data_IF_951689370750
#
_entry.id   IF_951689370750
#
_cell.length_a   1.000
_cell.length_b   1.000
_cell.length_c   1.000
_cell.angle_alpha   90.00
_cell.angle_beta   90.00
_cell.angle_gamma   90.00
#
_symmetry.space_group_name_H-M   'P 1'
#
loop_
_entity.id
_entity.type
_entity.pdbx_description
1 polymer ?
#
# COMPACT_ATOMS: atom_id res chain seq x y z
N UNK A 1 -69.51 56.69 3.21
CA UNK A 1 -69.54 55.98 1.89
C UNK A 1 -69.26 55.03 2.29
N UNK A 2 -69.35 53.89 2.27
CA UNK A 2 -68.78 52.20 2.85
C UNK A 2 -67.95 51.50 1.90
N UNK A 3 -66.86 50.88 2.51
CA UNK A 3 -66.55 49.53 2.17
C UNK A 3 -65.05 49.12 2.38
N UNK A 4 -64.89 48.46 3.49
CA UNK A 4 -63.91 47.17 3.03
C UNK A 4 -64.07 46.45 4.71
N UNK A 5 -64.36 45.28 3.88
CA UNK A 5 -64.62 44.19 5.27
C UNK A 5 -63.22 43.30 5.77
N UNK A 6 -63.50 43.03 6.99
CA UNK A 6 -62.71 41.95 7.17
C UNK A 6 -61.93 40.94 7.31
N UNK A 7 -60.73 40.82 7.92
CA UNK A 7 -59.95 40.00 8.55
C UNK A 7 -59.77 38.27 7.63
N UNK A 8 -58.98 37.20 7.72
CA UNK A 8 -59.02 36.53 8.20
C UNK A 8 -57.36 36.13 8.01
N UNK A 9 -57.10 35.88 9.12
CA UNK A 9 -55.57 34.96 9.52
C UNK A 9 -55.88 33.38 9.04
N UNK A 10 -55.29 32.58 8.25
CA UNK A 10 -54.80 31.51 8.37
C UNK A 10 -53.42 31.09 8.32
N UNK A 11 -52.71 30.59 9.53
CA UNK A 11 -51.79 29.97 9.21
C UNK A 11 -51.28 28.91 8.51
N UNK A 12 -50.49 29.19 7.78
CA UNK A 12 -49.66 27.88 6.80
C UNK A 12 -48.49 27.65 7.18
N UNK A 13 -48.14 26.30 8.03
CA UNK A 13 -47.09 25.77 7.85
C UNK A 13 -46.39 25.85 6.65
N UNK A 14 -45.46 26.93 6.69
CA UNK A 14 -44.28 26.64 5.61
C UNK A 14 -43.32 25.73 6.25
N UNK A 15 -43.70 24.27 5.02
CA UNK A 15 -42.42 22.97 5.37
C UNK A 15 -41.09 23.61 4.63
N UNK A 16 -40.47 23.78 5.56
CA UNK A 16 -38.86 23.58 5.41
C UNK A 16 -38.45 22.95 4.35
N UNK A 17 -38.05 23.16 3.03
CA UNK A 17 -37.81 22.34 2.37
C UNK A 17 -36.43 22.61 2.67
N UNK A 18 -35.74 21.77 4.07
CA UNK A 18 -34.90 21.22 3.75
C UNK A 18 -33.94 20.91 2.43
N UNK A 19 -33.95 21.44 1.17
CA UNK A 19 -33.39 20.73 0.32
C UNK A 19 -31.72 20.48 1.07
N UNK A 20 -31.93 19.73 1.89
CA UNK A 20 -30.23 18.77 1.43
C UNK A 20 -30.08 18.35 0.35
N UNK A 21 -29.29 19.27 -0.15
CA UNK A 21 -27.96 18.97 -0.90
C UNK A 21 -27.67 17.89 -0.86
N UNK A 22 -28.38 16.83 -1.55
CA UNK A 22 -26.82 15.59 -1.34
C UNK A 22 -25.52 16.37 -1.53
N UNK A 23 -24.81 16.34 -0.32
CA UNK A 23 -23.39 16.43 -0.91
C UNK A 23 -22.65 15.88 -1.61
N UNK A 24 -22.17 16.23 -2.93
CA UNK A 24 -21.76 15.34 -4.16
C UNK A 24 -20.54 14.93 -4.01
N UNK A 25 -20.40 13.56 -3.72
CA UNK A 25 -19.11 12.65 -3.09
C UNK A 25 -18.16 13.04 -4.51
N UNK A 26 -17.46 13.94 -4.21
CA UNK A 26 -16.64 14.17 -5.28
C UNK A 26 -15.19 13.73 -4.66
N UNK A 27 -15.28 12.93 -4.64
CA UNK A 27 -13.71 11.96 -3.68
C UNK A 27 -13.35 10.32 -4.11
N UNK A 28 -12.45 10.22 -4.04
CA UNK A 28 -11.98 8.74 -3.93
C UNK A 28 -12.36 7.84 -2.54
N UNK A 29 -13.20 7.21 -2.74
CA UNK A 29 -13.53 7.02 -0.99
C UNK A 29 -12.91 5.20 -0.28
N UNK A 30 -11.92 4.83 -1.39
CA UNK A 30 -11.31 3.44 -0.83
C UNK A 30 -10.17 4.01 -0.22
N UNK A 31 -9.82 5.13 0.19
CA UNK A 31 -8.51 5.29 0.68
C UNK A 31 -8.61 6.25 1.99
N UNK A 32 -9.45 5.86 2.71
CA UNK A 32 -10.51 6.58 4.24
C UNK A 32 -9.12 5.70 5.59
N UNK A 33 -9.08 4.35 5.02
CA UNK A 33 -7.96 4.01 5.82
C UNK A 33 -6.77 3.84 5.26
N UNK A 34 -6.52 4.25 4.14
CA UNK A 34 -4.92 4.49 3.36
C UNK A 34 -4.11 4.76 4.10
N UNK A 35 -2.87 4.18 4.49
CA UNK A 35 -2.06 5.18 5.14
C UNK A 35 -1.29 6.36 4.25
N UNK A 36 -1.25 6.09 2.69
CA UNK A 36 -0.99 7.05 2.06
C UNK A 36 -1.82 7.85 1.60
N UNK A 37 -3.48 7.79 2.39
CA UNK A 37 -4.34 8.68 1.84
C UNK A 37 -4.07 10.32 1.89
N UNK A 38 -2.79 10.85 2.43
CA UNK A 38 -2.74 12.10 2.36
C UNK A 38 -1.96 12.67 0.78
N UNK A 39 -1.38 10.99 0.77
CA UNK A 39 -0.33 11.40 -0.76
C UNK A 39 -1.37 11.54 -1.94
N UNK A 40 -1.91 10.07 -1.80
CA UNK A 40 -3.43 10.15 -2.89
C UNK A 40 -4.48 11.39 -2.97
N UNK A 41 -4.54 11.75 -2.05
CA UNK A 41 -5.53 13.22 -1.64
C UNK A 41 -4.93 14.62 -2.34
N UNK A 42 -3.98 14.24 -2.20
CA UNK A 42 -2.87 15.13 -2.68
C UNK A 42 -2.45 15.20 -4.54
N UNK A 43 -2.39 13.77 -5.14
CA UNK A 43 -1.99 13.68 -6.33
C UNK A 43 -3.38 13.88 -6.55
N UNK A 44 -4.59 13.28 -6.37
CA UNK A 44 -5.81 13.77 -6.86
C UNK A 44 -6.66 14.99 -6.87
N UNK A 45 -6.25 15.77 -6.16
CA UNK A 45 -6.83 17.02 -5.77
C UNK A 45 -5.44 18.19 -7.24
N UNK A 46 -4.27 17.52 -7.45
CA UNK A 46 -3.51 18.25 -8.90
C UNK A 46 -3.64 17.44 -9.98
N UNK A 47 -4.93 16.55 -10.02
CA UNK A 47 -5.23 15.83 -11.21
C UNK A 47 -4.28 14.81 -11.43
N UNK A 48 -3.44 14.70 -11.08
CA UNK A 48 -1.91 13.72 -11.49
C UNK A 48 -2.70 11.95 -11.57
N UNK A 49 -3.64 11.89 -10.39
CA UNK A 49 -3.87 10.66 -10.88
C UNK A 49 -6.20 10.82 -10.90
N UNK A 50 -6.58 9.80 -11.25
CA UNK A 50 -7.93 9.59 -11.08
C UNK A 50 -8.66 8.71 -10.23
N UNK A 51 -9.81 8.43 -9.90
CA UNK A 51 -10.47 7.08 -9.63
C UNK A 51 -11.48 6.35 -10.83
N UNK A 52 -11.73 5.45 -10.72
CA UNK A 52 -12.64 4.48 -11.82
C UNK A 52 -13.78 4.18 -10.42
N UNK A 53 -14.76 5.12 -11.01
CA UNK A 53 -16.13 4.26 -10.31
C UNK A 53 -15.76 5.39 -8.39
N UNK A 54 -15.28 6.30 -8.01
CA UNK A 54 -14.82 6.68 -7.07
C UNK A 54 -13.59 6.11 -6.19
N UNK A 55 -13.22 4.99 -6.73
CA UNK A 55 -12.06 3.93 -6.38
C UNK A 55 -10.95 4.25 -7.23
N UNK A 56 -9.70 4.43 -5.84
CA UNK A 56 -8.36 4.21 -6.76
C UNK A 56 -7.60 2.94 -6.33
N UNK A 57 -7.59 2.40 -5.69
CA UNK A 57 -7.73 0.71 -5.77
C UNK A 57 -6.06 1.29 -5.71
N UNK A 58 -5.56 1.46 -3.68
CA UNK A 58 -4.42 2.05 -3.93
C UNK A 58 -3.58 0.72 -3.59
N UNK A 59 -4.01 -0.55 -2.79
CA UNK A 59 -3.66 -2.28 -2.51
C UNK A 59 -3.27 -3.08 -3.89
N UNK A 60 -3.36 -2.32 -5.52
CA UNK A 60 -3.50 -3.13 -6.53
C UNK A 60 -2.23 -2.75 -6.85
N UNK A 61 -1.20 -3.47 -7.80
CA UNK A 61 -0.11 -3.63 -8.44
C UNK A 61 -0.16 -2.42 -9.48
N UNK A 62 0.36 -1.50 -9.74
CA UNK A 62 0.77 -0.73 -10.59
C UNK A 62 1.26 -1.22 -11.98
N UNK A 63 0.35 -0.88 -12.70
CA UNK A 63 1.27 -1.24 -13.98
C UNK A 63 2.11 -0.25 -14.88
N UNK A 64 2.69 -0.54 -15.77
CA UNK A 64 3.57 0.55 -16.51
C UNK A 64 2.49 1.27 -17.05
N UNK A 65 1.68 1.58 -17.65
CA UNK A 65 1.31 2.39 -18.20
C UNK A 65 0.46 3.12 -17.31
N UNK A 66 0.71 2.48 -16.25
CA UNK A 66 -0.20 3.70 -14.73
C UNK A 66 0.80 4.33 -14.38
N UNK A 67 1.85 4.02 -14.36
CA UNK A 67 3.22 4.55 -13.85
C UNK A 67 3.51 5.94 -15.20
N UNK A 68 3.47 5.59 -16.21
CA UNK A 68 3.44 6.29 -17.09
C UNK A 68 2.50 7.25 -17.07
N UNK A 69 1.16 7.45 -17.53
CA UNK A 69 -0.06 8.27 -16.84
C UNK A 69 0.07 9.08 -15.80
N UNK A 70 0.37 8.64 -14.26
CA UNK A 70 0.74 9.77 -13.68
C UNK A 70 2.17 10.15 -13.87
N UNK A 71 3.30 9.79 -14.28
CA UNK A 71 4.24 10.78 -14.14
C UNK A 71 4.11 11.79 -14.72
N UNK A 72 3.19 11.05 -16.49
CA UNK A 72 3.20 12.19 -16.92
C UNK A 72 2.29 13.29 -16.71
N UNK A 73 1.52 13.07 -15.94
CA UNK A 73 0.58 14.21 -15.65
C UNK A 73 0.99 14.78 -14.83
N UNK A 74 2.60 14.39 -13.72
CA UNK A 74 2.98 15.44 -13.13
C UNK A 74 4.17 16.36 -13.90
N UNK A 75 4.03 15.68 -14.93
CA UNK A 75 5.23 16.81 -16.24
C UNK A 75 4.75 17.73 -16.60
N UNK A 76 3.14 17.40 -16.40
CA UNK A 76 2.52 17.93 -18.06
C UNK A 76 2.19 17.58 -19.36
N UNK A 77 1.18 17.78 -20.25
CA UNK A 77 1.24 17.07 -21.39
C UNK A 77 2.34 17.89 -22.14
N UNK A 78 3.41 17.21 -22.83
CA UNK A 78 3.88 17.68 -23.57
C UNK A 78 3.06 17.53 -25.31
N UNK A 79 2.98 18.56 -25.90
CA UNK A 79 1.38 18.06 -27.30
C UNK A 79 2.36 17.81 -28.43
N UNK A 80 3.99 18.22 -28.30
CA UNK A 80 5.20 17.82 -29.29
C UNK A 80 4.85 16.09 -29.52
N UNK A 81 4.68 15.35 -28.48
CA UNK A 81 5.36 14.06 -28.63
C UNK A 81 3.96 13.25 -28.46
N UNK A 82 3.31 12.54 -29.35
CA UNK A 82 2.03 11.73 -29.91
C UNK A 82 2.17 10.69 -29.81
N UNK A 83 3.01 10.19 -30.13
CA UNK A 83 3.43 8.35 -30.79
C UNK A 83 4.58 7.69 -30.42
N UNK A 84 4.37 6.30 -30.64
CA UNK A 84 5.61 5.50 -30.56
C UNK A 84 5.71 4.41 -31.42
N UNK A 85 6.83 4.10 -31.54
CA UNK A 85 6.90 2.75 -32.24
C UNK A 85 6.75 1.59 -31.85
N UNK A 86 5.95 1.05 -30.45
CA UNK A 86 5.58 0.26 -29.83
C UNK A 86 4.85 -0.39 -30.49
N UNK A 87 5.04 -1.91 -30.99
CA UNK A 87 3.79 -2.60 -31.58
C UNK A 87 2.41 -2.88 -30.56
N UNK A 88 2.83 -2.75 -28.99
CA UNK A 88 1.70 -2.79 -28.27
C UNK A 88 0.89 -1.83 -27.43
N UNK A 89 1.37 -0.57 -28.04
CA UNK A 89 0.90 0.90 -27.33
C UNK A 89 -0.09 1.53 -28.39
N UNK A 90 0.41 1.24 -29.73
CA UNK A 90 -0.64 1.95 -30.53
C UNK A 90 -1.90 1.74 -30.34
N UNK A 91 -3.06 3.18 -30.49
CA UNK A 91 -4.16 3.11 -30.01
C UNK A 91 -4.73 3.35 -28.28
N UNK A 92 -3.61 2.74 -27.70
CA UNK A 92 -3.68 2.59 -26.12
C UNK A 92 -4.08 4.35 -25.46
N UNK A 93 -4.86 4.19 -24.54
CA UNK A 93 -5.46 5.30 -23.27
C UNK A 93 -3.82 6.04 -22.74
N UNK A 94 -2.82 5.17 -23.01
CA UNK A 94 -1.55 5.38 -22.53
C UNK A 94 -0.48 5.97 -23.20
N UNK A 95 -0.99 5.78 -24.82
CA UNK A 95 0.29 5.93 -25.94
C UNK A 95 0.70 7.21 -25.49
N UNK A 96 -0.07 8.46 -25.40
CA UNK A 96 0.69 9.22 -25.18
C UNK A 96 1.94 9.87 -24.00
N UNK A 97 1.07 9.20 -22.98
CA UNK A 97 1.48 9.30 -22.07
C UNK A 97 3.21 8.33 -22.19
N UNK A 98 3.19 7.32 -22.72
CA UNK A 98 4.44 6.52 -22.77
C UNK A 98 5.47 7.08 -23.92
N UNK A 99 4.67 7.29 -24.49
CA UNK A 99 5.59 8.49 -25.89
C UNK A 99 6.36 9.53 -24.79
N UNK A 100 5.86 10.55 -24.16
CA UNK A 100 6.40 11.25 -23.38
C UNK A 100 7.31 10.49 -22.86
N UNK A 101 7.04 9.68 -21.92
CA UNK A 101 8.02 9.43 -21.16
C UNK A 101 9.14 8.55 -21.26
N UNK A 102 9.65 7.90 -22.97
CA UNK A 102 10.31 7.63 -23.49
C UNK A 102 11.52 8.43 -24.03
N UNK A 103 10.90 9.47 -24.54
CA UNK A 103 11.02 10.71 -25.30
C UNK A 103 11.93 11.12 -24.17
N UNK A 104 11.55 11.47 -22.61
CA UNK A 104 12.29 12.11 -21.62
C UNK A 104 12.96 11.38 -21.04
N UNK A 105 13.19 9.89 -21.60
CA UNK A 105 14.44 9.14 -21.33
C UNK A 105 13.58 8.71 -19.22
N UNK A 106 12.36 8.75 -19.32
CA UNK A 106 12.16 8.39 -18.21
C UNK A 106 11.73 6.99 -17.68
N UNK A 107 11.18 6.46 -18.82
CA UNK A 107 10.57 5.02 -18.81
C UNK A 107 11.81 4.77 -20.67
N UNK A 108 11.69 3.44 -20.46
CA UNK A 108 12.20 2.47 -22.20
C UNK A 108 11.32 1.32 -22.12
N UNK A 109 11.11 0.79 -23.59
CA UNK A 109 10.41 -0.34 -23.88
C UNK A 109 11.40 -1.56 -23.59
N UNK A 110 11.50 -2.30 -24.52
CA UNK A 110 12.28 -3.88 -24.39
C UNK A 110 12.76 -3.85 -25.69
N UNK A 111 13.93 -4.39 -26.16
CA UNK A 111 14.77 -4.54 -26.80
C UNK A 111 13.94 -5.60 -28.27
N UNK A 112 12.94 -5.95 -28.29
CA UNK A 112 11.97 -6.61 -29.18
C UNK A 112 10.85 -5.41 -30.02
N UNK A 113 10.68 -4.22 -29.38
CA UNK A 113 10.19 -3.36 -29.78
C UNK A 113 8.87 -3.55 -29.11
N UNK A 114 8.64 -3.35 -27.52
CA UNK A 114 7.41 -3.83 -26.92
C UNK A 114 7.49 -3.02 -25.80
N UNK A 115 6.70 -2.65 -24.99
CA UNK A 115 6.46 -1.69 -24.06
C UNK A 115 6.10 -2.48 -22.57
N UNK A 116 5.06 -3.35 -22.94
CA UNK A 116 4.31 -3.86 -22.18
C UNK A 116 3.74 -3.30 -21.35
N UNK A 117 2.22 -2.63 -21.84
CA UNK A 117 1.83 -1.63 -21.01
C UNK A 117 1.16 -2.01 -19.38
N UNK A 118 0.59 -3.31 -19.68
CA UNK A 118 -0.13 -4.10 -18.59
C UNK A 118 0.61 -4.77 -17.62
N UNK A 119 2.07 -4.91 -17.58
CA UNK A 119 2.71 -5.53 -16.67
C UNK A 119 2.97 -4.92 -15.13
N UNK A 120 2.92 -5.43 -14.68
CA UNK A 120 3.00 -4.99 -12.77
C UNK A 120 4.44 -4.68 -13.26
N UNK A 121 4.68 -3.81 -12.13
CA UNK A 121 6.24 -3.26 -12.18
C UNK A 121 6.70 -3.66 -10.92
N UNK A 122 7.95 -4.11 -10.82
CA UNK A 122 8.73 -4.76 -9.54
C UNK A 122 9.43 -3.55 -8.99
N UNK A 123 9.59 -3.07 -7.95
CA UNK A 123 10.15 -1.99 -6.47
C UNK A 123 11.43 -1.59 -7.21
N UNK A 124 12.10 -2.14 -7.58
CA UNK A 124 13.29 -1.64 -8.06
C UNK A 124 13.34 -1.34 -9.79
N UNK A 125 12.07 -1.51 -10.67
CA UNK A 125 12.18 -0.84 -12.18
C UNK A 125 11.26 0.07 -11.26
N UNK A 126 10.36 0.47 -10.38
CA UNK A 126 9.65 1.66 -10.27
C UNK A 126 11.06 2.43 -9.59
N UNK A 127 11.82 2.23 -8.99
CA UNK A 127 12.98 2.91 -8.44
C UNK A 127 13.74 3.54 -9.47
N UNK A 128 14.27 2.92 -10.84
CA UNK A 128 14.93 3.71 -11.52
C UNK A 128 13.84 4.74 -12.57
N UNK A 129 12.81 4.00 -12.47
CA UNK A 129 11.73 5.08 -13.43
C UNK A 129 11.42 6.72 -12.28
N UNK A 130 11.55 6.35 -10.79
CA UNK A 130 11.06 7.56 -9.86
C UNK A 130 12.56 8.19 -10.15
N UNK A 131 14.07 7.52 -10.06
CA UNK A 131 15.06 7.98 -9.95
C UNK A 131 15.66 8.72 -11.71
N UNK A 132 15.15 8.51 -12.58
CA UNK A 132 15.21 9.27 -14.20
C UNK A 132 14.23 10.10 -13.61
N UNK A 133 12.99 9.93 -13.16
CA UNK A 133 12.17 11.19 -13.44
C UNK A 133 13.10 12.27 -12.60
N UNK A 134 13.72 11.96 -11.26
CA UNK A 134 14.49 13.40 -10.53
C UNK A 134 15.29 13.43 -11.41
N UNK A 135 16.18 12.68 -12.29
CA UNK A 135 17.22 13.57 -13.16
C UNK A 135 16.61 14.47 -14.48
N UNK A 136 15.59 14.17 -14.82
CA UNK A 136 15.00 15.06 -15.71
C UNK A 136 14.52 15.83 -15.14
N UNK A 137 14.11 16.32 -14.33
CA UNK A 137 13.56 17.38 -13.38
C UNK A 137 14.96 18.04 -12.65
N UNK A 138 16.06 17.77 -12.92
CA UNK A 138 17.48 18.25 -12.25
C UNK A 138 17.92 18.06 -10.91
N UNK A 139 17.00 17.13 -10.24
CA UNK A 139 16.77 17.50 -8.86
C UNK A 139 18.28 16.58 -8.57
N UNK A 140 19.37 17.12 -7.73
CA UNK A 140 20.25 16.11 -6.49
C UNK A 140 20.28 15.31 -6.60
N UNK A 141 20.78 14.48 -6.76
CA UNK A 141 20.74 13.11 -6.34
C UNK A 141 21.61 12.48 -5.30
N UNK A 142 21.52 11.91 -4.17
CA UNK A 142 22.59 11.98 -2.97
C UNK A 142 23.21 10.39 -3.32
N UNK A 143 24.49 9.87 -3.13
CA UNK A 143 25.09 9.01 -3.90
C UNK A 143 25.51 8.55 -2.03
N UNK A 144 25.07 7.21 -1.92
CA UNK A 144 25.30 6.78 -0.57
C UNK A 144 24.92 5.00 -1.04
N UNK A 145 25.42 4.17 -0.44
CA UNK A 145 25.12 2.66 -0.17
C UNK A 145 23.77 2.72 0.16
N UNK A 146 22.68 2.13 0.08
CA UNK A 146 21.56 1.85 0.84
C UNK A 146 22.04 0.45 1.83
N UNK A 147 22.46 -0.04 2.90
CA UNK A 147 22.61 -1.24 3.41
C UNK A 147 21.65 -2.55 4.09
N UNK A 148 21.11 -2.62 2.55
CA UNK A 148 19.42 -3.48 3.09
C UNK A 148 20.07 -4.87 2.86
N UNK A 149 19.18 -5.63 3.83
CA UNK A 149 19.68 -7.44 3.84
C UNK A 149 19.79 -8.11 2.73
N UNK A 150 18.83 -7.27 1.73
CA UNK A 150 18.52 -8.09 0.29
C UNK A 150 19.19 -7.70 -0.79
N UNK A 151 20.32 -6.70 -0.51
CA UNK A 151 21.02 -6.28 -1.14
C UNK A 151 21.48 -6.75 -2.61
N UNK A 152 21.94 -8.41 -2.13
CA UNK A 152 22.15 -9.23 -3.33
C UNK A 152 21.38 -9.24 -4.46
N UNK A 153 20.41 -9.30 -4.10
CA UNK A 153 18.90 -9.39 -5.25
C UNK A 153 18.53 -8.47 -5.76
N UNK A 154 19.43 -7.00 -5.90
CA UNK A 154 19.23 -6.09 -6.49
C UNK A 154 19.89 -5.91 -7.69
N UNK A 155 19.31 -5.72 -8.26
CA UNK A 155 20.25 -5.95 -10.32
C UNK A 155 20.92 -4.72 -10.30
N UNK A 156 22.21 -5.02 -11.04
CA UNK A 156 23.21 -4.16 -11.22
C UNK A 156 22.42 -2.70 -11.66
N UNK A 157 21.55 -2.98 -12.84
CA UNK A 157 20.82 -1.68 -13.37
C UNK A 157 20.10 -0.74 -12.45
N UNK A 158 19.87 -1.44 -11.15
CA UNK A 158 18.78 -1.01 -10.84
C UNK A 158 19.55 -0.19 -8.88
N UNK A 159 20.54 -0.14 -9.07
CA UNK A 159 21.56 -0.06 -7.74
C UNK A 159 21.80 0.82 -7.48
N UNK A 160 22.30 2.18 -8.66
CA UNK A 160 21.84 3.55 -8.12
C UNK A 160 21.19 3.98 -8.04
N UNK A 161 19.50 3.63 -8.80
CA UNK A 161 18.57 4.24 -8.47
C UNK A 161 18.01 3.57 -6.95
N UNK A 162 17.97 2.95 -6.78
CA UNK A 162 17.92 2.62 -5.32
C UNK A 162 18.81 3.20 -4.36
N UNK A 163 20.00 3.45 -4.19
CA UNK A 163 20.65 3.70 -3.31
C UNK A 163 20.47 5.22 -3.29
N UNK A 164 20.24 5.82 -4.20
CA UNK A 164 19.99 6.94 -4.55
C UNK A 164 18.47 7.79 -4.01
N UNK A 165 17.53 7.22 -4.24
CA UNK A 165 16.15 7.16 -3.82
C UNK A 165 16.08 6.91 -2.25
N UNK A 166 17.05 5.61 -1.62
CA UNK A 166 17.14 5.48 -0.11
C UNK A 166 17.75 7.01 0.94
N UNK A 167 19.20 7.18 0.16
CA UNK A 167 20.09 8.09 0.17
C UNK A 167 18.92 9.48 0.64
N UNK A 168 17.92 9.74 -0.17
CA UNK A 168 17.25 10.72 -0.39
C UNK A 168 16.29 10.99 1.04
N UNK A 169 15.70 9.77 1.27
CA UNK A 169 14.61 9.35 2.19
C UNK A 169 12.90 9.28 1.27
N UNK A 170 13.05 8.69 -0.15
CA UNK A 170 11.79 9.06 -0.84
C UNK A 170 11.47 7.26 -0.78
N UNK A 171 12.19 6.18 -0.74
CA UNK A 171 11.96 5.19 -0.99
C UNK A 171 13.01 4.10 -0.06
N UNK A 172 12.07 3.90 0.98
CA UNK A 172 13.03 2.87 2.14
C UNK A 172 12.40 1.56 1.84
N UNK A 173 13.23 0.58 2.36
CA UNK A 173 13.16 -0.97 2.52
C UNK A 173 11.64 -1.06 3.53
N UNK A 174 11.71 -2.18 3.87
CA UNK A 174 10.02 -2.69 4.22
C UNK A 174 10.67 -3.31 6.06
N UNK A 175 9.88 -3.89 6.31
CA UNK A 175 10.43 -5.07 7.51
C UNK A 175 11.85 -5.80 7.26
N UNK A 176 12.54 -5.54 8.61
CA UNK A 176 13.93 -6.50 8.40
C UNK A 176 14.62 -6.13 8.06
N UNK A 177 14.73 -4.47 7.58
CA UNK A 177 15.40 -4.11 6.59
C UNK A 177 15.64 -4.50 4.79
N UNK A 178 14.74 -5.13 4.41
CA UNK A 178 14.57 -5.74 3.11
C UNK A 178 13.60 -4.59 2.22
N UNK A 179 14.61 -4.72 0.93
CA UNK A 179 14.34 -4.02 -0.18
C UNK A 179 12.82 -4.40 -0.97
N UNK A 180 13.29 -5.52 -1.05
CA UNK A 180 12.17 -6.29 -1.30
C UNK A 180 11.96 -6.42 -3.47
N UNK A 181 13.34 -6.32 -3.61
CA UNK A 181 13.80 -5.50 -5.63
C UNK A 181 12.63 -6.84 -6.31
N UNK A 182 12.09 -7.62 -6.04
CA UNK A 182 11.71 -8.44 -7.23
C UNK A 182 9.75 -8.27 -6.95
N UNK A 183 9.52 -7.85 -5.47
CA UNK A 183 8.35 -7.46 -5.06
C UNK A 183 6.85 -6.60 -6.11
N UNK A 184 6.15 -6.86 -6.55
CA UNK A 184 5.23 -5.99 -7.14
C UNK A 184 5.34 -4.39 -6.05
N UNK A 185 5.01 -3.34 -6.72
CA UNK A 185 4.98 -2.01 -6.01
C UNK A 185 3.63 -1.79 -6.28
N UNK A 186 2.50 -1.27 -5.48
CA UNK A 186 1.15 -0.63 -5.32
C UNK A 186 1.41 0.49 -5.99
N UNK A 187 0.16 0.42 -6.49
CA UNK A 187 -0.59 1.91 -6.88
C UNK A 187 -0.74 3.12 -5.86
N UNK A 188 -0.91 2.49 -4.49
CA UNK A 188 -0.80 3.48 -3.66
C UNK A 188 0.61 3.70 -2.70
N UNK A 189 1.62 2.93 -3.45
CA UNK A 189 3.12 2.42 -2.56
C UNK A 189 3.91 4.32 -4.03
N UNK A 190 3.62 3.73 -5.04
CA UNK A 190 4.35 4.71 -6.13
C UNK A 190 3.42 5.65 -6.04
N UNK A 191 2.39 6.28 -5.74
CA UNK A 191 2.08 7.68 -5.36
C UNK A 191 2.97 8.07 -3.73
N UNK A 192 2.86 7.18 -3.31
CA UNK A 192 3.73 8.14 -1.82
C UNK A 192 5.05 8.34 -2.07
N UNK A 193 5.88 7.51 -3.23
CA UNK A 193 7.59 7.79 -3.44
C UNK A 193 7.58 8.96 -4.31
N UNK A 194 6.17 9.10 -5.21
CA UNK A 194 6.63 10.26 -6.08
C UNK A 194 5.77 11.19 -5.40
N UNK A 195 5.12 11.36 -4.12
CA UNK A 195 4.50 12.59 -3.84
C UNK A 195 5.74 13.13 -2.52
N UNK A 196 6.67 12.43 -2.00
CA UNK A 196 7.89 12.56 -1.08
C UNK A 196 8.56 12.95 -2.39
N UNK A 197 8.87 12.73 -3.29
CA UNK A 197 9.94 13.55 -4.10
C UNK A 197 9.59 14.72 -4.92
N UNK A 198 7.85 14.78 -4.78
CA UNK A 198 7.56 16.38 -5.13
C UNK A 198 7.63 17.68 -4.06
N UNK A 199 7.12 16.75 -2.72
CA UNK A 199 7.34 17.94 -1.95
C UNK A 199 8.38 18.18 -0.79
N UNK A 200 9.34 17.36 -1.67
CA UNK A 200 10.89 17.53 -0.47
C UNK A 200 10.79 16.44 0.80
N UNK A 201 9.07 16.27 1.16
CA UNK A 201 8.89 15.49 2.55
C UNK A 201 9.65 14.26 2.42
N UNK A 202 10.74 14.08 3.11
CA UNK A 202 11.01 12.72 3.23
C UNK A 202 10.61 12.14 4.00
N UNK A 203 10.41 10.56 4.08
CA UNK A 203 9.84 9.59 4.80
C UNK A 203 11.05 9.88 5.84
N UNK A 204 10.40 10.52 7.00
CA UNK A 204 11.04 11.47 7.80
C UNK A 204 11.68 9.98 9.41
N UNK A 205 12.39 10.31 9.79
CA UNK A 205 12.74 8.47 10.44
C UNK A 205 12.41 9.56 11.83
N UNK A 206 11.02 9.65 12.25
CA UNK A 206 11.09 8.37 13.62
C UNK A 206 10.56 7.15 13.10
N UNK A 207 11.57 6.44 12.81
CA UNK A 207 11.25 5.66 11.89
C UNK A 207 10.20 3.95 12.75
N UNK A 208 10.05 4.31 11.76
CA UNK A 208 8.44 2.47 11.95
C UNK A 208 9.71 1.84 12.73
N UNK A 209 11.30 1.71 12.84
CA UNK A 209 12.42 0.86 13.30
C UNK A 209 12.49 1.59 15.06
N UNK A 210 12.55 3.08 14.85
CA UNK A 210 12.17 3.29 16.24
C UNK A 210 10.96 3.71 17.25
N UNK A 211 9.83 3.70 16.17
CA UNK A 211 8.72 3.08 17.14
C UNK A 211 8.02 1.58 17.21
N UNK A 212 8.72 0.79 16.56
CA UNK A 212 9.21 -0.48 17.21
C UNK A 212 10.00 -0.36 18.22
N UNK A 213 10.95 -0.09 18.58
CA UNK A 213 12.13 -0.72 19.33
C UNK A 213 11.25 0.15 21.01
N UNK A 214 10.78 1.17 20.70
CA UNK A 214 9.64 1.85 21.72
C UNK A 214 9.11 0.81 22.46
N UNK A 215 7.81 0.47 21.16
CA UNK A 215 7.11 -0.73 21.90
C UNK A 215 7.91 -1.91 21.69
N UNK A 216 8.56 -2.41 21.18
CA UNK A 216 9.04 -3.53 21.89
C UNK A 216 9.90 -3.70 23.44
N UNK A 217 10.37 -2.45 23.38
CA UNK A 217 10.87 -2.16 24.84
C UNK A 217 9.54 -2.03 25.95
N UNK A 218 8.41 -1.83 26.01
CA UNK A 218 7.40 -1.75 26.40
C UNK A 218 6.39 -3.05 26.41
N UNK A 219 6.60 -3.89 25.48
CA UNK A 219 6.13 -5.33 25.05
C UNK A 219 6.78 -5.99 26.01
N UNK A 220 8.44 -5.94 25.77
CA UNK A 220 9.76 -6.29 27.13
C UNK A 220 9.14 -5.91 28.76
N UNK A 221 8.48 -4.91 28.89
CA UNK A 221 8.17 -4.93 30.03
C UNK A 221 6.96 -5.40 30.50
N UNK A 222 6.08 -5.59 29.83
CA UNK A 222 4.64 -6.36 29.91
C UNK A 222 4.64 -7.94 29.98
N UNK A 223 5.72 -8.32 29.18
CA UNK A 223 5.43 -10.03 29.16
C UNK A 223 6.86 -10.32 29.06
N UNK A 224 8.15 -9.73 30.12
CA UNK A 224 9.18 -10.00 30.08
C UNK A 224 9.99 -10.46 28.90
N UNK A 225 9.47 -11.66 27.98
CA UNK A 225 10.37 -11.06 26.99
C UNK A 225 9.26 -11.12 25.20
N UNK A 226 10.00 -11.14 23.92
CA UNK A 226 9.27 -10.58 22.59
C UNK A 226 8.79 -12.05 22.44
N UNK A 227 9.49 -13.55 23.05
CA UNK A 227 9.08 -14.67 22.94
C UNK A 227 7.50 -14.61 23.35
N UNK A 228 7.94 -14.51 24.60
CA UNK A 228 6.18 -14.66 25.67
C UNK A 228 4.93 -13.87 25.02
N UNK A 229 5.75 -12.79 24.20
CA UNK A 229 4.62 -11.97 23.39
C UNK A 229 4.02 -12.41 22.16
N UNK A 230 5.02 -13.62 21.35
CA UNK A 230 4.45 -13.98 20.39
C UNK A 230 3.60 -15.21 20.22
N UNK A 231 3.73 -15.76 21.55
CA UNK A 231 2.25 -16.73 21.73
C UNK A 231 1.04 -16.10 21.86
N UNK A 232 1.32 -14.91 22.72
CA UNK A 232 -0.40 -14.16 23.03
C UNK A 232 -0.75 -13.20 21.83
N UNK A 233 0.29 -12.28 21.12
CA UNK A 233 0.34 -11.33 20.33
C UNK A 233 1.31 -11.37 18.66
N UNK A 234 0.68 -10.26 18.41
CA UNK A 234 1.04 -9.87 16.85
C UNK A 234 1.57 -8.45 16.68
N UNK A 235 2.23 -8.13 16.21
CA UNK A 235 2.75 -6.83 15.59
C UNK A 235 2.86 -6.59 14.48
N UNK A 236 2.20 -6.02 14.03
CA UNK A 236 1.93 -4.71 11.86
C UNK A 236 1.96 -3.62 11.61
N UNK A 237 2.61 -2.90 10.99
CA UNK A 237 2.33 -2.13 10.62
C UNK A 237 0.92 -1.84 9.21
N UNK A 238 -0.03 -1.17 9.88
CA UNK A 238 -1.30 -0.47 8.92
C UNK A 238 -0.98 1.15 8.34
N UNK A 239 0.42 0.89 7.74
CA UNK A 239 0.51 2.42 7.21
C UNK A 239 2.14 3.14 8.06
N UNK A 240 1.54 4.36 8.60
CA UNK A 240 2.35 4.93 9.65
C UNK A 240 1.96 5.00 11.02
N UNK A 241 1.12 3.81 11.10
CA UNK A 241 0.93 3.41 12.29
C UNK A 241 1.15 1.83 12.73
N UNK A 242 1.80 1.44 14.20
CA UNK A 242 1.79 0.16 14.35
C UNK A 242 0.61 -0.08 15.42
N UNK A 243 0.37 -1.72 14.89
CA UNK A 243 -1.03 -2.08 15.34
C UNK A 243 -0.27 -3.09 16.13
N UNK A 244 -0.55 -3.70 17.23
CA UNK A 244 -0.59 -4.48 18.49
C UNK A 244 -2.17 -4.83 18.59
N UNK A 245 -1.70 -6.49 18.18
CA UNK A 245 -2.81 -7.47 18.59
C UNK A 245 -2.23 -8.13 19.40
N UNK A 246 -3.80 -8.39 20.97
CA UNK A 246 -3.20 -8.95 21.47
C UNK A 246 -4.55 -9.57 21.71
N UNK A 247 -4.68 -11.26 22.27
CA UNK A 247 -5.22 -12.24 22.60
C UNK A 247 -6.22 -12.13 24.23
N UNK A 248 -4.91 -12.27 24.82
CA UNK A 248 -5.58 -12.10 26.65
C UNK A 248 -5.82 -10.73 26.91
N UNK A 249 -6.76 -10.47 27.15
CA UNK A 249 -7.73 -9.47 27.16
C UNK A 249 -7.27 -8.32 28.69
N UNK A 250 -6.26 -9.12 29.14
CA UNK A 250 -5.69 -8.39 31.09
C UNK A 250 -4.48 -8.07 29.89
N UNK A 251 -3.73 -8.49 29.37
CA UNK A 251 -2.32 -8.16 28.76
C UNK A 251 -2.52 -6.70 28.07
N UNK A 252 -3.53 -7.19 26.63
CA UNK A 252 -3.80 -6.19 26.38
C UNK A 252 -4.12 -4.70 27.10
N UNK A 253 -4.69 -4.94 27.99
CA UNK A 253 -4.82 -3.58 28.79
C UNK A 253 -3.65 -3.32 29.62
N UNK A 254 -2.55 -3.75 29.97
CA UNK A 254 -1.74 -3.45 30.81
C UNK A 254 -0.76 -2.69 29.55
N UNK A 255 -0.68 -3.30 28.15
CA UNK A 255 -0.14 -3.12 27.24
C UNK A 255 -0.25 -1.83 26.48
N UNK A 256 -1.72 -1.70 26.62
CA UNK A 256 -2.25 -0.05 25.94
C UNK A 256 -2.10 0.36 26.89
N UNK A 257 -2.21 0.39 28.40
CA UNK A 257 -1.85 1.57 29.22
C UNK A 257 -0.15 1.78 29.61
N UNK A 258 0.59 0.99 29.26
CA UNK A 258 1.87 1.27 29.02
C UNK A 258 2.19 2.23 27.95
N UNK A 259 2.01 2.01 26.81
CA UNK A 259 2.08 2.21 25.26
C UNK A 259 1.31 3.84 25.37
N UNK A 260 0.43 3.89 26.16
CA UNK A 260 -0.35 5.39 26.53
C UNK A 260 0.44 6.46 27.39
N UNK A 261 1.23 5.63 28.72
CA UNK A 261 2.18 5.91 29.35
C UNK A 261 3.14 6.65 28.65
N UNK A 262 3.84 5.64 27.74
CA UNK A 262 4.84 6.26 26.87
C UNK A 262 5.35 7.47 26.56
N UNK A 263 6.22 8.60 26.83
CA UNK A 263 6.11 10.03 26.30
C UNK A 263 6.82 9.62 25.14
N UNK A 264 7.99 8.76 24.91
CA UNK A 264 8.36 8.65 23.72
C UNK A 264 7.64 7.97 22.22
N UNK A 265 6.45 7.37 22.67
CA UNK A 265 5.56 7.27 21.67
C UNK A 265 4.88 8.26 21.53
N UNK A 266 4.93 8.61 20.07
CA UNK A 266 3.96 9.73 19.79
C UNK A 266 2.34 9.85 19.72
N UNK A 267 1.60 10.37 20.22
CA UNK A 267 0.23 10.55 20.13
C UNK A 267 -0.25 9.25 19.43
N UNK A 268 -1.25 8.75 18.55
CA UNK A 268 -2.08 8.13 18.03
C UNK A 268 -1.26 7.09 17.00
N UNK A 269 0.02 6.97 17.35
CA UNK A 269 1.40 6.35 16.43
C UNK A 269 1.29 4.49 16.69
N UNK A 270 0.53 4.26 18.10
CA UNK A 270 0.67 2.82 18.03
C UNK A 270 -0.96 2.46 18.84
N UNK A 271 -1.47 1.60 18.28
CA UNK A 271 -2.97 1.02 18.59
C UNK A 271 -2.98 0.01 19.25
N UNK A 272 -2.95 -0.77 20.14
CA UNK A 272 -3.21 -1.97 20.63
C UNK A 272 -4.88 -2.61 20.93
N UNK A 273 -4.90 -3.65 20.25
CA UNK A 273 -6.30 -3.97 20.04
C UNK A 273 -6.44 -5.64 20.27
N UNK A 274 -7.39 -6.12 20.52
CA UNK A 274 -7.72 -7.59 20.41
C UNK A 274 -7.51 -8.16 19.34
N UNK A 275 -6.73 -9.27 19.31
CA UNK A 275 -6.82 -9.71 18.26
C UNK A 275 -6.78 -11.52 18.75
N UNK A 276 -7.47 -12.57 17.55
CA UNK A 276 -7.65 -13.94 17.45
C UNK A 276 -6.82 -14.36 17.49
N UNK A 277 -5.54 -14.40 16.93
CA UNK A 277 -4.39 -14.91 16.54
C UNK A 277 -2.62 -14.07 16.87
N UNK A 278 -2.12 -15.21 17.35
CA UNK A 278 -0.57 -14.30 17.79
C UNK A 278 0.09 -14.89 16.97
N UNK A 279 1.50 -14.59 16.80
CA UNK A 279 2.14 -14.98 15.68
C UNK A 279 2.53 -15.95 15.89
N UNK A 280 2.67 -16.90 16.59
CA UNK A 280 2.74 -17.84 16.69
C UNK A 280 2.01 -18.96 15.96
N UNK A 281 0.54 -18.34 16.74
CA UNK A 281 -0.73 -19.22 15.78
C UNK A 281 -0.69 -19.04 14.27
N UNK A 282 -0.22 -17.42 13.57
CA UNK A 282 -0.28 -17.70 12.34
C UNK A 282 1.11 -18.49 11.48
N UNK A 283 1.90 -18.39 12.20
CA UNK A 283 3.32 -19.37 11.94
C UNK A 283 2.52 -21.05 11.72
N UNK A 284 2.06 -21.52 12.78
CA UNK A 284 1.54 -22.73 12.99
C UNK A 284 0.61 -23.06 11.81
N UNK A 285 -0.85 -21.71 11.49
CA UNK A 285 -1.56 -22.25 10.64
C UNK A 285 -1.13 -22.16 8.93
N UNK A 286 -0.22 -21.26 8.96
CA UNK A 286 0.49 -21.00 7.55
C UNK A 286 1.27 -22.41 7.39
N UNK A 287 2.21 -22.91 7.98
CA UNK A 287 2.80 -24.43 8.20
C UNK A 287 2.17 -25.35 8.42
N UNK A 288 0.86 -25.27 8.49
CA UNK A 288 0.07 -26.73 8.44
C UNK A 288 -1.03 -26.30 6.86
N UNK A 289 -0.92 -25.33 6.88
CA UNK A 289 -1.66 -24.98 5.57
C UNK A 289 -0.46 -25.86 3.94
N UNK A 290 0.53 -25.18 4.36
CA UNK A 290 1.29 -25.34 3.18
C UNK A 290 1.65 -27.36 3.59
N UNK A 291 1.70 -28.18 4.30
CA UNK A 291 1.20 -29.23 4.81
C UNK A 291 0.91 -30.00 4.11
N UNK A 292 -0.41 -29.68 4.04
CA UNK A 292 -1.62 -30.05 3.66
C UNK A 292 -1.51 -30.16 2.43
N UNK A 293 -1.12 -28.64 1.48
CA UNK A 293 -1.36 -28.67 -0.14
C UNK A 293 -0.28 -29.94 -0.29
N UNK A 294 1.16 -29.79 -0.29
CA UNK A 294 2.72 -30.70 -0.23
C UNK A 294 1.86 -31.90 0.23
N UNK A 295 0.94 -32.52 0.77
CA UNK A 295 0.72 -33.93 0.86
C UNK A 295 -0.04 -34.37 -0.10
N UNK A 296 -1.09 -33.34 -1.16
CA UNK A 296 -2.25 -34.09 -1.59
C UNK A 296 -1.74 -33.44 -3.69
N UNK A 297 -1.08 -32.19 -3.50
CA UNK A 297 -0.87 -31.69 -4.61
C UNK A 297 0.28 -32.47 -5.13
N UNK A 298 0.93 -32.17 -6.59
CA UNK A 298 2.60 -32.35 -7.27
C UNK A 298 3.63 -31.93 -6.37
N UNK A 299 4.75 -32.18 -6.40
CA UNK A 299 5.60 -32.17 -5.99
C UNK A 299 6.27 -30.91 -6.08
N UNK A 300 6.10 -30.56 -7.95
CA UNK A 300 6.26 -29.45 -8.60
C UNK A 300 5.52 -28.18 -8.78
N UNK A 301 4.47 -28.37 -7.67
CA UNK A 301 3.17 -27.28 -7.44
C UNK A 301 4.31 -26.09 -6.49
N UNK A 302 3.80 -25.06 -6.93
CA UNK A 302 4.36 -23.69 -6.54
C UNK A 302 2.94 -23.02 -5.29
N UNK A 303 3.60 -22.89 -3.84
CA UNK A 303 2.44 -22.63 -2.97
C UNK A 303 3.81 -21.58 -2.11
N UNK A 304 2.67 -20.71 -1.86
CA UNK A 304 3.33 -19.32 -0.70
C UNK A 304 1.92 -19.48 0.30
N UNK A 305 2.71 -19.23 1.58
CA UNK A 305 1.68 -18.43 2.66
C UNK A 305 1.70 -17.41 3.58
N UNK A 306 1.32 -16.34 3.42
CA UNK A 306 0.88 -15.48 4.13
C UNK A 306 0.31 -14.57 5.15
N UNK A 307 0.60 -14.05 6.34
CA UNK A 307 -0.83 -13.62 6.77
C UNK A 307 -1.31 -12.73 6.56
N UNK A 308 -2.49 -12.57 6.84
CA UNK A 308 -3.75 -11.33 6.47
C UNK A 308 -3.94 -10.73 8.01
N UNK A 309 -3.46 -9.92 8.84
CA UNK A 309 -3.77 -9.64 9.49
C UNK A 309 -5.21 -8.31 9.68
N UNK A 310 -5.29 -7.93 8.77
CA UNK A 310 -6.60 -6.93 8.61
C UNK A 310 -8.00 -8.20 9.09
N UNK A 311 -7.97 -8.97 8.30
CA UNK A 311 -9.28 -10.21 8.26
C UNK A 311 -8.97 -11.18 9.08
N UNK A 312 -7.67 -11.09 9.93
CA UNK A 312 -7.51 -12.46 11.13
C UNK A 312 -7.27 -14.07 10.03
N UNK A 313 -6.86 -13.80 8.76
CA UNK A 313 -6.39 -15.14 8.10
C UNK A 313 -5.17 -15.52 7.62
N UNK A 314 -5.07 -16.59 7.19
CA UNK A 314 -3.69 -16.79 6.54
C UNK A 314 -4.17 -17.33 4.93
N UNK A 315 -3.60 -16.43 4.16
CA UNK A 315 -3.55 -16.74 2.44
C UNK A 315 -2.50 -17.54 2.38
N UNK A 316 -3.12 -18.87 1.37
CA UNK A 316 -2.79 -19.30 0.65
C UNK A 316 -2.63 -19.39 -0.64
N UNK A 317 -1.66 -19.34 -1.41
CA UNK A 317 -1.51 -18.63 -2.80
C UNK A 317 -0.79 -19.56 -3.70
N UNK A 318 -1.43 -20.30 -4.98
CA UNK A 318 -1.16 -21.71 -5.52
C UNK A 318 -1.58 -21.68 -6.87
N UNK A 319 -1.19 -22.11 -7.60
CA UNK A 319 -1.17 -21.94 -9.16
C UNK A 319 -2.62 -23.03 -9.54
N UNK A 320 -2.84 -24.32 -8.36
CA UNK A 320 -4.21 -25.09 -8.98
C UNK A 320 -4.15 -26.15 -7.42
N UNK A 321 -5.38 -26.43 -7.66
CA UNK A 321 -5.74 -26.67 -6.21
C UNK A 321 -7.05 -27.78 -6.97
N UNK A 322 -6.16 -29.41 -6.26
CA UNK A 322 -7.55 -30.70 -6.02
C UNK A 322 -8.58 -30.15 -5.36
N UNK A 323 -10.19 -30.78 -5.79
CA UNK A 323 -11.27 -30.98 -4.65
C UNK A 323 -10.84 -31.59 -3.51
N UNK A 324 -10.07 -32.20 -3.45
CA UNK A 324 -9.45 -33.29 -2.06
C UNK A 324 -8.73 -32.20 -1.39
N UNK A 325 -7.57 -31.46 -1.95
CA UNK A 325 -6.79 -30.88 -0.70
C UNK A 325 -7.52 -29.29 -0.49
N UNK A 326 -8.35 -29.03 -0.94
CA UNK A 326 -9.67 -27.78 -0.83
C UNK A 326 -9.85 -27.91 0.58
N UNK A 327 -10.57 -29.21 0.42
CA UNK A 327 -11.51 -29.79 1.45
C UNK A 327 -10.74 -30.01 2.50
N UNK A 328 -9.50 -30.82 2.41
CA UNK A 328 -8.33 -31.16 3.44
C UNK A 328 -8.31 -29.58 4.40
N UNK A 329 -7.92 -28.60 3.58
CA UNK A 329 -7.73 -27.31 3.85
C UNK A 329 -8.78 -26.46 4.82
N UNK A 330 -10.15 -26.69 4.15
CA UNK A 330 -10.93 -26.39 4.88
C UNK A 330 -11.44 -26.80 6.31
N UNK A 331 -10.94 -28.21 6.26
CA UNK A 331 -11.72 -29.49 7.42
C UNK A 331 -10.71 -28.05 8.22
N UNK A 332 -9.35 -27.98 8.27
CA UNK A 332 -7.90 -28.32 8.94
C UNK A 332 -8.11 -26.92 9.40
N UNK A 333 -8.58 -26.19 8.99
CA UNK A 333 -7.89 -24.59 8.83
C UNK A 333 -9.42 -23.87 8.95
N UNK A 334 -10.50 -24.10 8.49
CA UNK A 334 -11.77 -23.22 8.24
C UNK A 334 -11.73 -21.90 8.35
N UNK A 335 -12.15 -20.97 8.81
CA UNK A 335 -12.31 -19.72 8.36
C UNK A 335 -11.21 -18.90 8.86
N UNK A 336 -9.87 -19.14 9.13
CA UNK A 336 -8.63 -18.91 9.32
C UNK A 336 -8.13 -18.95 7.91
N UNK A 337 -8.48 -19.67 6.58
CA UNK A 337 -8.31 -19.87 5.45
C UNK A 337 -8.54 -18.44 4.41
N UNK A 338 -7.59 -18.09 3.80
CA UNK A 338 -8.25 -17.54 2.12
C UNK A 338 -7.30 -18.34 1.40
N UNK A 339 -7.91 -18.96 0.35
CA UNK A 339 -7.23 -19.44 -1.08
C UNK A 339 -7.06 -18.86 -2.11
N UNK A 340 -6.11 -18.35 -2.88
CA UNK A 340 -5.99 -17.21 -4.00
C UNK A 340 -5.21 -18.64 -4.56
N UNK A 341 -6.13 -18.59 -5.57
CA UNK A 341 -5.57 -19.58 -7.21
C UNK A 341 -4.89 -18.52 -7.97
N UNK A 342 -3.52 -18.31 -8.85
CA UNK A 342 -3.04 -17.59 -9.87
C UNK A 342 -2.72 -18.16 -11.09
#
# INVERSE_FOLDING_TARGET
MNKYKKLMAITAMTAALGTSAFAASTGITDISNYWGKAAIQYFYNQHYISGTNGQFRPNEDITREGAAAIINNMIGEDSKVKTTNFSDVKGRWSERAIASLVDKQIMSGYSNGTFKPEQKITREEFAVIAYNYMTYKGMSTLEGAAPYADEAKISSWARQAVDALAAAGYMKGGNYNMFNPKQYVTRGEAVNVLYRILTGVKETTQSQDGLEAKAFKDIKDVYGSVKAFAADGIMYWQGDKLHIGVKDPKNKQKLADAIAADKDIPAESVYVQKSTYSYDDYKNLMAQAEKIYKATEATNATVSTEPDYLNEKVVLTVSSISKETQNNLNKALGSALRIVIQ
#
